data_IF_364690619779
#
_entry.id   IF_364690619779
#
_cell.length_a   1.000
_cell.length_b   1.000
_cell.length_c   1.000
_cell.angle_alpha   90.00
_cell.angle_beta   90.00
_cell.angle_gamma   90.00
#
_symmetry.space_group_name_H-M   'P 1'
#
loop_
_entity.id
_entity.type
_entity.pdbx_description
1 polymer ?
#
# COMPACT_ATOMS: atom_id res chain seq x y z
N UNK A 1 -26.10 1.90 -13.54
CA UNK A 1 -24.94 1.51 -12.40
C UNK A 1 -23.41 1.16 -12.99
N UNK A 2 -22.28 1.80 -12.65
CA UNK A 2 -21.51 1.94 -12.96
C UNK A 2 -20.71 1.06 -12.60
N UNK A 3 -20.41 0.19 -13.51
CA UNK A 3 -18.91 -0.94 -13.17
C UNK A 3 -17.91 -0.14 -12.31
N UNK A 4 -18.19 -0.64 -10.54
CA UNK A 4 -17.08 -0.47 -10.10
C UNK A 4 -16.10 -1.12 -10.92
N UNK A 5 -15.10 -0.35 -11.89
CA UNK A 5 -14.03 -1.43 -11.58
C UNK A 5 -13.12 -1.30 -10.90
N UNK A 6 -13.09 -2.28 -10.38
CA UNK A 6 -11.58 -2.74 -9.11
C UNK A 6 -10.33 -2.56 -10.05
N UNK A 7 -10.27 -0.84 -9.89
CA UNK A 7 -9.12 -0.08 -10.36
C UNK A 7 -8.27 -0.90 -9.41
N UNK A 8 -7.29 -1.26 -10.01
CA UNK A 8 -5.75 -1.75 -9.12
C UNK A 8 -5.57 -0.61 -8.28
N UNK A 9 -5.43 -0.59 -7.03
CA UNK A 9 -4.93 0.65 -6.24
C UNK A 9 -3.62 1.43 -7.02
N UNK A 10 -3.52 2.47 -7.15
CA UNK A 10 -2.25 3.33 -7.68
C UNK A 10 -0.79 3.12 -7.04
N UNK A 11 0.14 3.06 -7.30
CA UNK A 11 1.16 2.88 -6.19
C UNK A 11 1.38 3.85 -5.07
N UNK A 12 0.39 5.32 -5.87
CA UNK A 12 0.59 6.52 -4.82
C UNK A 12 -0.55 5.74 -3.48
N UNK A 13 -1.27 5.42 -3.97
CA UNK A 13 -2.20 5.07 -3.02
C UNK A 13 -2.10 4.03 -1.83
N UNK A 14 -1.31 3.04 -2.51
CA UNK A 14 -0.59 1.78 -1.66
C UNK A 14 0.61 2.22 -0.56
N UNK A 15 1.48 3.57 -1.33
CA UNK A 15 2.17 4.04 -0.59
C UNK A 15 1.62 5.23 0.98
N UNK A 16 0.64 5.45 0.40
CA UNK A 16 -0.28 6.53 1.07
C UNK A 16 -0.58 5.54 2.44
N UNK A 17 -1.14 4.37 2.10
CA UNK A 17 -1.67 3.71 2.78
C UNK A 17 -0.36 2.99 3.63
N UNK A 18 0.65 2.80 3.68
CA UNK A 18 2.15 2.01 4.35
C UNK A 18 1.97 3.29 5.25
N UNK A 19 2.05 4.35 4.73
CA UNK A 19 2.53 5.44 5.54
C UNK A 19 1.56 5.89 7.19
N UNK A 20 0.39 5.69 6.21
CA UNK A 20 -0.61 6.18 7.33
C UNK A 20 -0.38 4.80 8.05
N UNK A 21 0.03 3.62 8.39
CA UNK A 21 -0.24 2.54 8.92
C UNK A 21 0.89 3.07 10.19
N UNK A 22 2.54 3.12 9.77
CA UNK A 22 3.68 4.28 10.45
C UNK A 22 2.97 5.11 11.18
N UNK A 23 2.50 5.74 10.67
CA UNK A 23 1.82 7.40 11.46
C UNK A 23 0.99 6.71 12.68
N UNK A 24 -0.07 5.98 12.64
CA UNK A 24 -0.90 5.57 13.48
C UNK A 24 0.29 4.52 14.64
N UNK A 25 0.60 3.70 14.07
CA UNK A 25 1.92 3.74 15.15
C UNK A 25 2.67 4.36 15.76
N UNK A 26 2.79 5.28 15.44
CA UNK A 26 3.66 6.50 16.04
C UNK A 26 3.31 7.25 16.59
N UNK A 27 2.34 7.12 16.36
CA UNK A 27 1.21 8.23 17.25
C UNK A 27 0.87 7.14 18.89
N UNK A 28 0.56 5.96 18.73
CA UNK A 28 0.42 4.77 19.32
C UNK A 28 1.49 4.53 20.34
N UNK A 29 3.19 5.38 19.91
CA UNK A 29 4.54 4.99 20.40
C UNK A 29 4.62 3.55 20.86
N UNK A 30 3.99 2.81 19.40
CA UNK A 30 4.18 0.97 19.80
C UNK A 30 5.21 0.88 18.66
N UNK A 31 4.87 -0.48 18.38
CA UNK A 31 5.42 -1.00 17.13
C UNK A 31 4.17 -1.32 16.54
N UNK A 32 4.59 -1.77 15.03
CA UNK A 32 3.43 -2.40 14.42
C UNK A 32 3.27 -3.84 14.83
N UNK A 33 1.88 -4.18 15.47
CA UNK A 33 1.07 -5.60 15.66
C UNK A 33 1.83 -6.28 14.74
N UNK A 34 1.66 -7.97 14.94
CA UNK A 34 1.51 -9.10 13.93
C UNK A 34 0.55 -9.37 13.02
N UNK A 35 -0.65 -7.79 13.27
CA UNK A 35 -1.60 -8.28 12.39
C UNK A 35 -1.40 -7.10 11.20
N UNK A 36 -1.04 -5.70 11.95
CA UNK A 36 0.00 -4.90 10.87
C UNK A 36 0.54 -5.13 10.05
N UNK A 37 2.16 -5.60 10.78
CA UNK A 37 2.94 -6.37 9.98
C UNK A 37 2.43 -7.42 8.81
N UNK A 38 1.68 -8.35 8.97
CA UNK A 38 0.68 -8.86 7.70
C UNK A 38 0.73 -7.72 6.36
N UNK A 39 -0.34 -7.01 7.26
CA UNK A 39 -1.41 -6.24 6.58
C UNK A 39 -0.01 -5.39 5.43
N UNK A 40 0.92 -4.72 6.32
CA UNK A 40 2.13 -3.84 5.68
C UNK A 40 2.95 -4.67 4.81
N UNK A 41 3.27 -5.84 4.69
CA UNK A 41 3.82 -6.79 3.68
C UNK A 41 3.05 -6.95 2.96
N UNK A 42 2.03 -7.53 2.60
CA UNK A 42 0.87 -7.41 1.61
C UNK A 42 0.81 -5.95 0.76
N UNK A 43 0.69 -4.60 1.50
CA UNK A 43 0.69 -3.59 1.05
C UNK A 43 1.70 -3.18 0.00
N UNK A 44 3.03 -3.73 0.79
CA UNK A 44 4.61 -3.50 0.04
C UNK A 44 4.57 -4.31 -1.05
N UNK A 45 4.21 -5.60 -0.63
CA UNK A 45 4.06 -6.80 -2.28
C UNK A 45 3.24 -5.98 -3.67
N UNK A 46 2.42 -5.27 -3.49
CA UNK A 46 1.28 -4.20 -4.07
C UNK A 46 1.61 -3.47 -4.27
N UNK A 47 2.09 -2.53 -4.02
CA UNK A 47 3.02 -1.75 -3.97
C UNK A 47 4.31 -1.74 -5.34
N UNK A 48 5.41 -2.45 -4.62
CA UNK A 48 6.20 -3.21 -5.81
C UNK A 48 5.65 -3.75 -6.96
N UNK A 49 4.61 -4.57 -6.99
CA UNK A 49 4.44 -4.77 -8.46
C UNK A 49 3.67 -3.50 -8.74
N UNK A 50 3.00 -2.94 -8.60
CA UNK A 50 2.22 -1.67 -9.01
C UNK A 50 3.50 -1.02 -9.57
N UNK A 51 4.52 -0.21 -9.17
CA UNK A 51 5.35 0.26 -9.37
C UNK A 51 6.67 -0.14 -10.49
N UNK A 52 6.76 -1.23 -10.80
CA UNK A 52 7.08 -2.38 -11.84
C UNK A 52 6.35 -1.81 -13.30
N UNK A 53 5.08 -2.34 -12.51
CA UNK A 53 4.10 -1.82 -14.35
C UNK A 53 4.16 -0.63 -14.59
N UNK A 54 3.85 0.58 -13.74
CA UNK A 54 4.17 1.89 -14.13
C UNK A 54 5.39 2.22 -14.75
N UNK A 55 6.93 1.79 -14.40
CA UNK A 55 8.13 2.09 -14.90
C UNK A 55 8.05 1.36 -16.22
N UNK A 56 7.88 -0.17 -16.36
CA UNK A 56 7.80 -1.19 -17.52
C UNK A 56 6.99 -0.37 -19.07
N UNK A 57 5.85 0.28 -18.57
CA UNK A 57 5.05 1.62 -19.53
C UNK A 57 5.84 2.69 -19.62
N UNK A 58 6.71 3.06 -18.76
CA UNK A 58 7.48 4.40 -19.59
C UNK A 58 8.70 4.10 -20.33
N UNK A 59 9.01 3.23 -20.61
CA UNK A 59 10.17 2.42 -21.57
C UNK A 59 10.42 1.88 -22.98
#
# INVERSE_FOLDING_TARGET
MSDRRRETPSPEALNDAIRTLWARAGEQRRALTADEQRIYQVLVAAWAEATQTEQGLAA
#
